data_IF_044628944232
#
_entry.id   IF_044628944232
#
_cell.length_a   1.000
_cell.length_b   1.000
_cell.length_c   1.000
_cell.angle_alpha   90.00
_cell.angle_beta   90.00
_cell.angle_gamma   90.00
#
_symmetry.space_group_name_H-M   'P 1'
#
loop_
_entity.id
_entity.type
_entity.pdbx_description
1 polymer ?
#
# COMPACT_ATOMS: atom_id res chain seq x y z
N UNK A 1 -41.72 3.00 -14.76
CA UNK A 1 -40.53 2.51 -13.67
C UNK A 1 -39.26 2.95 -13.93
N UNK A 2 -39.28 1.66 -15.32
CA UNK A 2 -37.36 2.42 -16.11
C UNK A 2 -36.74 3.11 -16.07
N UNK A 3 -37.48 4.72 -16.50
CA UNK A 3 -37.12 5.69 -16.91
C UNK A 3 -36.63 6.64 -15.29
N UNK A 4 -37.39 6.40 -14.48
CA UNK A 4 -37.06 7.05 -13.44
C UNK A 4 -35.23 6.44 -12.55
N UNK A 5 -35.22 5.35 -12.80
CA UNK A 5 -34.23 4.08 -12.81
C UNK A 5 -33.39 5.03 -12.98
N UNK A 6 -33.15 4.87 -14.65
CA UNK A 6 -32.44 5.71 -15.79
C UNK A 6 -31.75 7.15 -15.08
N UNK A 7 -33.00 7.75 -14.72
CA UNK A 7 -32.68 9.20 -14.45
C UNK A 7 -31.74 9.62 -13.72
N UNK A 8 -32.30 8.50 -12.22
CA UNK A 8 -31.37 8.77 -10.80
C UNK A 8 -29.97 8.16 -11.15
N UNK A 9 -29.57 6.78 -12.03
CA UNK A 9 -28.68 6.70 -12.39
C UNK A 9 -28.02 7.60 -12.98
N UNK A 10 -27.74 8.03 -13.61
CA UNK A 10 -27.72 9.30 -14.64
C UNK A 10 -26.92 10.66 -13.54
N UNK A 11 -27.88 10.64 -12.95
CA UNK A 11 -27.69 12.12 -11.81
C UNK A 11 -26.49 11.62 -10.77
N UNK A 12 -26.51 10.45 -10.03
CA UNK A 12 -25.50 10.00 -9.29
C UNK A 12 -24.42 9.92 -10.05
N UNK A 13 -24.43 9.23 -11.96
CA UNK A 13 -23.08 9.43 -12.23
C UNK A 13 -22.52 11.36 -12.26
N UNK A 14 -23.40 11.98 -12.75
CA UNK A 14 -22.90 13.25 -12.26
C UNK A 14 -22.57 13.70 -11.31
N UNK A 15 -22.90 13.49 -10.22
CA UNK A 15 -22.59 13.94 -8.90
C UNK A 15 -21.59 13.65 -8.83
N UNK A 16 -21.57 12.08 -8.82
CA UNK A 16 -19.90 10.98 -8.77
C UNK A 16 -18.71 12.18 -9.25
N UNK A 17 -19.10 12.34 -10.30
CA UNK A 17 -17.84 13.02 -11.62
C UNK A 17 -17.35 14.34 -10.88
N UNK A 18 -18.66 15.48 -10.54
CA UNK A 18 -18.92 16.51 -9.84
C UNK A 18 -18.00 16.42 -8.46
N UNK A 19 -18.37 15.72 -7.92
CA UNK A 19 -17.92 15.66 -6.66
C UNK A 19 -16.32 15.70 -6.74
N UNK A 20 -15.92 14.78 -7.60
CA UNK A 20 -14.53 14.55 -7.93
C UNK A 20 -13.56 15.45 -8.52
N UNK A 21 -14.18 16.55 -9.50
CA UNK A 21 -13.99 17.28 -10.38
C UNK A 21 -13.54 18.73 -9.65
N UNK A 22 -14.10 18.76 -8.11
CA UNK A 22 -14.59 20.27 -7.24
C UNK A 22 -13.18 19.98 -5.91
N UNK A 23 -12.79 18.34 -6.06
CA UNK A 23 -11.27 18.25 -5.01
C UNK A 23 -9.96 18.90 -6.06
N UNK A 24 -9.12 19.81 -4.90
CA UNK A 24 -8.24 20.89 -5.16
C UNK A 24 -7.51 20.06 -5.77
N UNK A 25 -7.12 18.81 -5.67
CA UNK A 25 -5.47 18.14 -6.19
C UNK A 25 -6.18 17.05 -6.99
N UNK A 26 -6.40 17.10 -7.96
CA UNK A 26 -7.34 15.97 -9.46
C UNK A 26 -6.33 15.32 -9.88
N UNK A 27 -5.80 14.52 -9.41
CA UNK A 27 -4.92 13.40 -10.17
C UNK A 27 -5.18 13.08 -11.60
N UNK A 28 -4.47 12.57 -12.50
CA UNK A 28 -4.74 12.17 -14.24
C UNK A 28 -5.51 11.06 -14.07
N UNK A 29 -4.99 10.11 -13.38
CA UNK A 29 -6.36 8.81 -13.14
C UNK A 29 -7.75 9.34 -12.70
N UNK A 30 -7.45 10.26 -11.81
CA UNK A 30 -9.44 10.44 -11.36
C UNK A 30 -10.17 11.12 -12.67
N UNK A 31 -9.36 11.78 -13.60
CA UNK A 31 -9.58 12.81 -14.56
C UNK A 31 -10.11 11.97 -15.86
N UNK A 32 -9.48 11.00 -16.17
CA UNK A 32 -9.46 9.67 -16.92
C UNK A 32 -10.86 8.50 -16.42
N UNK A 33 -10.74 8.35 -15.55
CA UNK A 33 -12.28 7.67 -14.92
C UNK A 33 -13.12 8.20 -14.63
N UNK A 34 -13.12 9.79 -14.50
CA UNK A 34 -14.54 10.90 -14.79
C UNK A 34 -14.51 10.92 -16.50
N UNK A 35 -14.50 10.91 -17.47
CA UNK A 35 -14.25 10.71 -18.36
C UNK A 35 -14.79 9.52 -19.40
N UNK A 36 -14.07 8.03 -18.89
CA UNK A 36 -14.76 6.90 -19.15
C UNK A 36 -16.38 6.75 -18.50
N UNK A 37 -16.58 7.40 -17.42
CA UNK A 37 -18.40 7.30 -16.83
C UNK A 37 -18.90 8.12 -17.38
N UNK A 38 -18.42 9.71 -18.31
CA UNK A 38 -19.28 10.59 -18.69
C UNK A 38 -19.54 9.88 -20.11
N UNK A 39 -18.30 9.52 -21.08
CA UNK A 39 -18.49 8.79 -22.40
C UNK A 39 -19.38 7.36 -22.25
N UNK A 40 -19.74 7.24 -20.88
CA UNK A 40 -20.66 5.80 -21.06
C UNK A 40 -21.75 6.45 -20.96
N UNK A 41 -21.79 7.08 -20.21
CA UNK A 41 -23.46 8.08 -19.96
C UNK A 41 -23.77 8.31 -21.14
N UNK A 42 -22.85 8.91 -21.64
CA UNK A 42 -23.36 9.82 -23.28
C UNK A 42 -24.31 8.88 -24.08
N UNK A 43 -23.21 7.09 -24.47
CA UNK A 43 -23.73 6.05 -25.14
C UNK A 43 -24.95 5.90 -24.50
N UNK A 44 -25.43 5.74 -23.32
CA UNK A 44 -26.40 5.14 -22.66
C UNK A 44 -27.68 6.48 -22.79
N UNK A 45 -27.51 7.73 -22.92
CA UNK A 45 -28.48 8.78 -23.19
C UNK A 45 -28.92 8.55 -25.06
N UNK A 46 -27.80 8.38 -26.11
CA UNK A 46 -27.78 8.36 -26.73
C UNK A 46 -29.04 6.84 -27.32
N UNK A 47 -28.54 6.00 -26.81
CA UNK A 47 -29.19 4.83 -26.88
C UNK A 47 -30.84 4.93 -26.36
N UNK A 48 -31.15 6.24 -25.52
CA UNK A 48 -32.23 5.94 -24.31
C UNK A 48 -33.39 7.10 -25.38
N UNK A 49 -32.41 8.05 -26.54
CA UNK A 49 -33.12 8.78 -26.91
C UNK A 49 -34.32 8.43 -27.97
N UNK A 50 -35.78 9.27 -27.62
CA UNK A 50 -36.71 8.05 -28.13
C UNK A 50 -37.25 6.94 -28.15
N UNK A 51 -36.51 6.08 -26.77
CA UNK A 51 -37.22 5.00 -26.52
C UNK A 51 -37.54 5.25 -24.64
N UNK A 52 -36.70 6.01 -24.37
CA UNK A 52 -36.90 6.55 -22.82
C UNK A 52 -37.30 7.78 -22.26
N UNK A 53 -36.66 8.86 -23.01
CA UNK A 53 -36.82 9.84 -23.19
C UNK A 53 -37.25 10.99 -24.15
N UNK A 54 -37.70 11.83 -23.98
CA UNK A 54 -38.19 12.93 -25.26
C UNK A 54 -36.61 12.94 -26.02
N UNK A 55 -37.20 13.17 -27.29
CA UNK A 55 -36.12 13.45 -28.49
C UNK A 55 -35.00 15.03 -27.97
N UNK A 56 -36.25 15.61 -27.70
CA UNK A 56 -36.04 17.37 -27.60
C UNK A 56 -34.86 17.53 -26.03
N UNK A 57 -35.69 16.70 -24.89
CA UNK A 57 -34.98 16.76 -23.43
C UNK A 57 -33.45 15.61 -23.94
N UNK A 58 -33.58 14.69 -24.85
CA UNK A 58 -32.33 13.75 -24.47
C UNK A 58 -31.54 14.65 -25.40
N UNK A 59 -31.91 15.51 -26.68
CA UNK A 59 -30.75 16.44 -27.18
C UNK A 59 -30.13 17.49 -26.39
N UNK A 60 -30.71 18.05 -25.38
CA UNK A 60 -30.30 18.83 -24.24
C UNK A 60 -29.10 18.53 -23.80
N UNK A 61 -29.54 17.16 -22.72
CA UNK A 61 -28.65 16.72 -21.82
C UNK A 61 -27.21 16.42 -22.76
N UNK A 62 -27.50 15.42 -23.98
CA UNK A 62 -26.52 15.07 -24.69
C UNK A 62 -25.38 16.31 -25.31
N UNK A 63 -25.93 17.76 -25.56
CA UNK A 63 -24.83 19.04 -25.61
C UNK A 63 -24.63 19.07 -24.30
N UNK A 64 -24.99 19.10 -23.03
CA UNK A 64 -24.36 19.73 -21.84
C UNK A 64 -23.57 18.76 -21.27
N UNK A 65 -23.92 17.25 -21.57
CA UNK A 65 -22.39 16.21 -21.48
C UNK A 65 -21.22 16.02 -21.91
N UNK A 66 -21.72 16.59 -23.74
CA UNK A 66 -20.37 16.80 -24.67
C UNK A 66 -19.66 18.16 -24.31
N UNK A 67 -20.54 19.40 -23.68
CA UNK A 67 -19.72 20.65 -23.04
C UNK A 67 -18.55 20.08 -22.11
N UNK A 68 -19.50 18.89 -21.13
CA UNK A 68 -18.49 18.97 -19.57
C UNK A 68 -17.71 17.59 -20.53
N UNK A 69 -17.48 17.13 -20.71
CA UNK A 69 -16.38 16.35 -21.87
C UNK A 69 -15.57 16.49 -22.44
N UNK A 70 -15.82 17.52 -23.13
CA UNK A 70 -14.75 18.70 -23.63
C UNK A 70 -13.74 19.22 -22.32
N UNK A 71 -14.92 20.08 -21.26
CA UNK A 71 -13.92 20.39 -20.37
C UNK A 71 -12.96 19.31 -19.59
N UNK A 72 -13.44 18.19 -19.29
CA UNK A 72 -12.71 17.31 -18.90
C UNK A 72 -11.48 16.94 -19.93
N UNK A 73 -12.05 16.78 -20.56
CA UNK A 73 -10.67 16.17 -21.44
C UNK A 73 -9.73 17.84 -22.04
N UNK A 74 -9.78 18.75 -21.71
CA UNK A 74 -9.10 19.75 -22.16
C UNK A 74 -8.41 20.24 -20.27
N UNK A 75 -8.99 19.80 -19.38
CA UNK A 75 -8.58 19.78 -18.26
C UNK A 75 -7.26 18.53 -17.90
N UNK A 76 -7.84 17.12 -18.61
CA UNK A 76 -6.67 16.19 -18.65
C UNK A 76 -4.95 16.83 -19.76
N UNK A 77 -5.79 17.93 -21.05
CA UNK A 77 -4.45 17.86 -21.99
C UNK A 77 -3.81 18.92 -21.01
N UNK A 78 -4.33 19.87 -20.07
CA UNK A 78 -3.07 21.05 -19.37
C UNK A 78 -3.00 20.39 -18.48
N UNK A 79 -3.16 18.69 -17.74
CA UNK A 79 -2.61 18.17 -16.78
C UNK A 79 -0.97 17.58 -17.19
N UNK A 80 -1.71 17.16 -18.58
CA UNK A 80 -0.30 16.52 -18.96
C UNK A 80 0.42 17.13 -19.26
N UNK A 81 0.53 18.57 -19.58
CA UNK A 81 1.44 19.70 -19.43
C UNK A 81 1.88 20.43 -18.57
N UNK A 82 1.34 20.10 -17.21
CA UNK A 82 1.40 20.72 -15.86
C UNK A 82 1.42 19.42 -15.06
N UNK A 83 2.66 18.44 -15.03
CA UNK A 83 3.32 17.49 -14.35
C UNK A 83 3.88 18.52 -13.28
N UNK A 84 3.47 18.68 -11.86
CA UNK A 84 4.17 19.96 -11.24
C UNK A 84 5.07 18.62 -10.58
N UNK A 85 5.74 17.67 -11.16
CA UNK A 85 7.23 17.18 -10.58
C UNK A 85 8.04 17.85 -10.43
N UNK A 86 8.81 18.20 -9.62
CA UNK A 86 10.11 18.68 -9.73
C UNK A 86 10.88 18.57 -10.65
N UNK A 87 11.51 19.58 -11.43
CA UNK A 87 12.23 19.13 -12.67
C UNK A 87 13.68 19.91 -12.13
N UNK A 88 14.71 18.92 -12.01
CA UNK A 88 15.87 19.27 -12.35
C UNK A 88 16.37 20.61 -13.07
N UNK A 89 16.76 21.72 -12.11
CA UNK A 89 17.24 22.97 -13.00
C UNK A 89 18.53 22.62 -14.15
N UNK A 90 18.01 23.35 -15.30
CA UNK A 90 19.14 23.03 -16.32
C UNK A 90 20.20 24.24 -16.74
N UNK A 91 21.55 23.87 -16.88
CA UNK A 91 22.53 25.62 -16.49
C UNK A 91 22.44 25.04 -18.14
N UNK A 92 22.21 26.46 -18.78
CA UNK A 92 23.19 26.74 -20.26
C UNK A 92 24.58 26.77 -19.97
N UNK A 93 24.96 26.43 -20.76
CA UNK A 93 26.30 26.30 -21.27
C UNK A 93 26.22 27.43 -21.93
N UNK A 94 27.05 28.44 -21.87
CA UNK A 94 27.54 29.87 -22.91
C UNK A 94 28.38 29.08 -23.85
N UNK A 95 28.83 28.00 -24.10
CA UNK A 95 29.66 27.52 -25.07
C UNK A 95 28.54 26.12 -25.90
N UNK A 96 29.39 25.81 -27.39
CA UNK A 96 28.89 24.73 -27.79
C UNK A 96 28.88 23.09 -26.79
N UNK A 97 28.18 23.11 -26.49
CA UNK A 97 27.81 21.77 -26.11
C UNK A 97 25.85 21.69 -24.85
N UNK A 98 25.69 20.71 -24.42
CA UNK A 98 24.72 20.22 -24.17
C UNK A 98 24.35 20.34 -22.70
N UNK A 99 23.23 21.07 -22.53
CA UNK A 99 22.82 21.39 -21.42
C UNK A 99 23.13 20.66 -20.08
N UNK A 100 23.61 21.08 -19.25
CA UNK A 100 23.22 20.45 -18.10
C UNK A 100 22.54 20.26 -16.79
N UNK A 101 22.01 19.57 -16.57
CA UNK A 101 21.05 19.50 -15.01
C UNK A 101 21.65 19.73 -14.16
N UNK A 102 21.65 20.23 -13.45
CA UNK A 102 21.86 20.91 -11.96
C UNK A 102 21.22 19.44 -10.67
N UNK A 103 22.03 18.78 -11.07
CA UNK A 103 21.43 17.93 -9.78
C UNK A 103 23.16 17.46 -8.40
N UNK A 104 22.75 17.90 -7.52
CA UNK A 104 23.35 18.16 -6.07
C UNK A 104 23.90 16.49 -5.66
N UNK A 105 25.24 16.51 -5.04
CA UNK A 105 25.47 15.02 -3.95
C UNK A 105 24.16 15.35 -2.77
N UNK A 106 23.65 16.23 -2.30
CA UNK A 106 23.01 16.19 -1.47
C UNK A 106 21.73 15.62 -1.41
N UNK A 107 21.14 16.00 -3.07
CA UNK A 107 19.57 15.60 -3.72
C UNK A 107 20.06 14.08 -3.32
N UNK A 108 20.71 13.76 -4.01
CA UNK A 108 21.14 12.06 -4.44
C UNK A 108 21.35 11.74 -3.25
N UNK A 109 22.06 12.10 -2.15
CA UNK A 109 22.34 11.55 -0.44
C UNK A 109 20.93 11.21 -0.34
N UNK A 110 20.37 12.21 -0.18
CA UNK A 110 19.15 12.12 0.45
C UNK A 110 18.08 11.19 0.02
N UNK A 111 18.00 11.23 -1.42
CA UNK A 111 17.17 10.03 -2.00
C UNK A 111 17.85 8.26 -1.98
N UNK A 112 18.97 8.58 -2.08
CA UNK A 112 19.33 7.66 -1.54
C UNK A 112 19.46 7.04 -0.15
N UNK A 113 19.58 7.93 0.67
CA UNK A 113 19.20 7.57 2.08
C UNK A 113 17.13 7.24 2.31
N UNK A 114 16.43 7.57 1.97
CA UNK A 114 15.12 7.45 1.87
C UNK A 114 14.80 5.91 0.99
N UNK A 115 16.26 5.17 0.61
CA UNK A 115 16.09 3.78 -0.49
C UNK A 115 15.40 3.77 -1.56
N UNK A 116 15.74 5.22 -2.45
CA UNK A 116 14.56 5.31 -3.46
C UNK A 116 15.80 4.50 -4.90
N UNK A 117 15.93 3.89 -5.98
CA UNK A 117 15.94 3.15 -6.56
C UNK A 117 16.67 4.18 -7.39
N UNK A 118 18.07 3.91 -8.67
CA UNK A 118 18.29 4.81 -10.02
C UNK A 118 17.35 5.03 -10.99
N UNK A 119 16.02 4.10 -11.01
CA UNK A 119 15.06 4.65 -12.12
C UNK A 119 14.26 5.53 -11.32
N UNK A 120 13.65 5.38 -9.67
CA UNK A 120 12.58 6.23 -9.18
C UNK A 120 13.53 7.52 -9.01
N UNK A 121 15.19 7.96 -9.02
CA UNK A 121 15.71 9.11 -8.33
C UNK A 121 15.06 10.05 -10.02
N UNK A 122 15.40 8.81 -11.39
CA UNK A 122 14.91 9.67 -12.48
C UNK A 122 13.73 10.11 -12.38
N UNK A 123 12.61 9.41 -12.19
CA UNK A 123 11.04 9.60 -12.37
C UNK A 123 11.11 10.80 -11.23
N UNK A 124 11.96 10.86 -9.90
CA UNK A 124 11.31 12.34 -8.62
C UNK A 124 12.04 13.67 -9.70
N UNK A 125 13.25 13.12 -10.25
CA UNK A 125 13.94 14.61 -10.68
C UNK A 125 14.03 15.04 -12.15
N UNK A 126 13.09 13.83 -12.76
CA UNK A 126 12.00 14.11 -14.37
C UNK A 126 13.71 14.58 -15.09
N UNK A 127 14.58 13.18 -15.39
CA UNK A 127 15.96 13.49 -15.98
C UNK A 127 15.93 11.77 -16.37
N UNK A 128 16.56 11.87 -17.14
CA UNK A 128 16.99 10.29 -17.86
C UNK A 128 17.72 9.30 -16.65
N UNK A 129 17.46 7.94 -16.75
CA UNK A 129 18.25 6.80 -15.78
C UNK A 129 19.62 7.04 -16.23
N UNK A 130 20.21 7.25 -17.66
CA UNK A 130 21.18 7.80 -17.43
C UNK A 130 21.87 8.50 -17.22
N UNK A 131 21.76 9.75 -16.95
CA UNK A 131 22.16 11.10 -16.32
C UNK A 131 22.02 10.73 -14.82
N UNK A 132 21.29 10.49 -13.67
CA UNK A 132 21.03 9.92 -12.77
C UNK A 132 22.55 9.09 -12.27
N UNK A 133 22.36 7.59 -13.64
CA UNK A 133 23.80 6.84 -13.12
C UNK A 133 24.98 7.75 -13.28
N UNK A 134 25.08 8.69 -14.47
CA UNK A 134 26.66 9.89 -14.36
C UNK A 134 26.72 10.13 -13.34
N UNK A 135 25.52 10.71 -12.75
CA UNK A 135 25.90 11.61 -11.60
C UNK A 135 26.20 11.18 -10.59
N UNK A 136 25.71 9.71 -10.10
CA UNK A 136 25.96 8.85 -8.78
C UNK A 136 27.41 7.78 -9.32
N UNK A 137 28.04 7.84 -10.25
CA UNK A 137 29.39 8.06 -10.75
C UNK A 137 30.08 9.00 -10.01
N UNK A 138 29.79 10.04 -10.59
CA UNK A 138 30.85 11.87 -10.43
C UNK A 138 30.77 11.85 -9.56
N UNK A 139 30.14 11.42 -8.63
CA UNK A 139 29.83 11.51 -6.63
C UNK A 139 30.00 10.61 -6.09
N UNK A 140 30.79 9.65 -6.36
CA UNK A 140 31.36 8.27 -6.05
C UNK A 140 30.32 7.48 -5.27
N UNK A 141 28.93 7.51 -5.66
CA UNK A 141 28.35 6.62 -4.76
C UNK A 141 27.91 5.41 -5.60
N UNK A 142 29.05 4.60 -5.07
CA UNK A 142 28.71 3.04 -5.61
C UNK A 142 27.84 2.51 -4.85
N UNK A 143 27.55 1.05 -5.58
CA UNK A 143 26.44 0.13 -4.48
C UNK A 143 27.60 -0.64 -3.00
N UNK A 144 28.74 -0.49 -3.62
CA UNK A 144 29.64 -0.77 -2.12
C UNK A 144 29.48 -0.19 -0.90
N UNK A 145 29.40 1.78 -0.70
CA UNK A 145 29.59 2.63 -0.27
C UNK A 145 28.21 2.60 0.49
N UNK A 146 27.31 1.83 -0.04
CA UNK A 146 26.07 1.73 1.12
C UNK A 146 26.25 0.56 1.99
N UNK A 147 26.60 -0.03 1.96
CA UNK A 147 27.36 -1.31 2.45
C UNK A 147 27.70 -1.03 4.39
N UNK A 148 27.34 -1.29 5.04
CA UNK A 148 28.28 -1.30 6.57
C UNK A 148 29.83 -2.14 6.20
N UNK A 149 31.21 -1.83 5.93
CA UNK A 149 32.29 -2.24 6.34
C UNK A 149 32.66 -3.21 7.56
N UNK A 150 31.90 -4.29 7.29
CA UNK A 150 31.96 -5.43 8.67
C UNK A 150 32.85 -6.52 8.30
N UNK A 151 33.35 -6.69 9.14
CA UNK A 151 33.97 -8.15 9.27
C UNK A 151 33.10 -9.62 9.05
N UNK A 152 33.18 -10.68 8.63
CA UNK A 152 32.40 -12.17 9.06
C UNK A 152 32.25 -12.26 10.60
N UNK A 153 33.28 -12.01 11.10
CA UNK A 153 32.85 -12.66 12.64
C UNK A 153 32.35 -11.30 13.80
N UNK A 154 32.25 -9.89 12.79
CA UNK A 154 31.21 -8.69 13.57
C UNK A 154 30.32 -9.23 12.63
N UNK A 155 29.79 -9.50 11.89
CA UNK A 155 29.00 -9.60 11.14
C UNK A 155 28.12 -10.86 12.53
N UNK A 156 28.66 -11.91 12.32
CA UNK A 156 28.03 -13.12 13.08
C UNK A 156 27.65 -12.59 14.99
N UNK A 157 28.57 -12.24 15.26
CA UNK A 157 27.83 -11.13 16.53
C UNK A 157 26.54 -10.69 16.56
N UNK A 158 26.57 -9.57 15.65
CA UNK A 158 25.25 -9.11 15.68
C UNK A 158 23.89 -9.56 15.47
N UNK A 159 24.38 -10.79 14.20
CA UNK A 159 23.28 -11.59 13.86
C UNK A 159 22.84 -12.75 15.35
N UNK A 160 24.22 -13.06 15.62
CA UNK A 160 23.61 -14.23 16.99
C UNK A 160 23.04 -13.02 18.26
N UNK A 161 23.18 -12.14 18.30
CA UNK A 161 22.63 -10.96 19.35
C UNK A 161 20.73 -10.74 18.75
N UNK A 162 20.60 -10.74 17.31
CA UNK A 162 19.38 -10.55 17.55
C UNK A 162 18.62 -12.11 17.17
N UNK A 163 19.58 -13.37 16.69
CA UNK A 163 18.64 -14.43 16.60
C UNK A 163 18.60 -15.25 18.31
N UNK A 164 19.28 -14.39 19.16
CA UNK A 164 19.55 -15.25 20.37
C UNK A 164 18.30 -15.33 21.05
N UNK A 165 17.54 -14.24 20.67
CA UNK A 165 16.17 -14.48 21.37
C UNK A 165 14.57 -15.41 20.15
N UNK A 166 14.87 -15.20 19.18
CA UNK A 166 13.91 -15.64 18.49
C UNK A 166 14.73 -16.42 17.31
N UNK A 167 14.93 -18.13 17.32
CA UNK A 167 15.55 -18.54 16.35
C UNK A 167 14.57 -18.94 14.82
N UNK A 168 13.20 -18.70 14.95
CA UNK A 168 12.88 -18.86 14.29
C UNK A 168 12.40 -17.72 13.19
N UNK A 169 13.20 -16.50 13.58
CA UNK A 169 13.16 -15.43 13.06
C UNK A 169 14.17 -15.65 11.44
N UNK A 170 13.71 -14.85 10.22
CA UNK A 170 13.88 -15.23 9.14
C UNK A 170 15.24 -13.96 8.72
N UNK A 171 15.69 -14.38 7.55
CA UNK A 171 17.46 -13.19 7.24
C UNK A 171 16.53 -11.93 6.83
N UNK A 172 15.66 -11.60 6.13
CA UNK A 172 15.16 -10.22 6.03
C UNK A 172 14.79 -10.19 7.08
N UNK A 173 13.92 -10.30 7.99
CA UNK A 173 13.94 -9.76 9.40
C UNK A 173 15.05 -9.00 9.66
N UNK A 174 16.00 -10.11 10.13
CA UNK A 174 17.26 -9.83 10.46
C UNK A 174 17.94 -8.82 9.93
N UNK A 175 17.80 -8.86 8.16
CA UNK A 175 18.62 -7.67 7.78
C UNK A 175 17.66 -6.30 8.32
N UNK A 176 16.55 -6.64 8.54
CA UNK A 176 15.56 -5.18 8.79
C UNK A 176 16.08 -4.74 10.37
N UNK A 177 15.85 -5.69 11.47
CA UNK A 177 16.70 -5.43 12.69
C UNK A 177 18.17 -4.86 12.81
N UNK A 178 19.01 -4.81 11.86
CA UNK A 178 20.24 -4.65 11.61
C UNK A 178 20.29 -2.99 11.28
N UNK A 179 19.33 -3.14 10.16
CA UNK A 179 19.20 -1.42 9.85
C UNK A 179 18.76 -0.89 10.51
N UNK A 180 17.85 -0.80 11.23
CA UNK A 180 17.22 -0.15 12.57
C UNK A 180 18.32 0.20 14.02
N UNK A 181 19.45 -0.86 13.83
CA UNK A 181 21.11 -0.94 14.32
C UNK A 181 21.77 0.06 13.42
N UNK A 182 21.21 0.54 12.11
CA UNK A 182 22.26 1.53 11.48
C UNK A 182 23.20 0.81 10.41
N UNK A 183 23.22 -0.58 10.35
CA UNK A 183 23.81 -1.51 9.43
C UNK A 183 23.00 -2.29 8.81
N UNK A 184 23.01 -1.50 7.38
CA UNK A 184 23.30 -1.94 6.35
C UNK A 184 24.10 -2.86 5.56
N UNK A 185 23.78 -4.04 5.76
CA UNK A 185 24.00 -5.59 4.96
C UNK A 185 23.79 -6.02 4.12
N UNK A 186 24.34 -6.66 3.20
CA UNK A 186 23.90 -7.10 1.91
C UNK A 186 23.01 -8.52 2.38
N UNK A 187 22.32 -9.30 1.80
CA UNK A 187 21.21 -9.89 1.67
C UNK A 187 21.97 -11.61 1.64
N UNK A 188 22.90 -11.60 0.98
CA UNK A 188 24.10 -12.71 0.83
C UNK A 188 24.83 -12.99 2.25
N UNK A 189 25.29 -11.98 2.76
CA UNK A 189 25.90 -11.68 3.62
C UNK A 189 25.27 -12.56 5.22
N UNK A 190 24.17 -11.67 5.51
CA UNK A 190 22.96 -12.05 6.77
C UNK A 190 22.82 -13.72 6.19
N UNK A 191 22.54 -13.90 5.42
CA UNK A 191 22.19 -15.63 5.17
C UNK A 191 23.59 -16.46 5.26
N UNK A 192 24.47 -16.23 4.79
CA UNK A 192 25.55 -16.63 5.24
C UNK A 192 26.25 -16.94 6.62
N UNK A 193 26.13 -15.76 7.49
CA UNK A 193 26.24 -15.40 8.88
C UNK A 193 25.05 -16.43 9.70
N UNK A 194 23.61 -16.41 9.37
CA UNK A 194 22.83 -17.02 9.70
C UNK A 194 23.16 -18.40 9.95
N UNK A 195 23.58 -18.79 8.68
CA UNK A 195 23.90 -20.59 7.98
C UNK A 195 24.98 -21.04 9.58
N UNK A 196 26.53 -20.20 9.15
CA UNK A 196 27.35 -20.79 10.30
C UNK A 196 27.01 -20.40 11.53
N UNK A 197 25.98 -19.61 12.42
CA UNK A 197 25.73 -19.59 13.48
C UNK A 197 24.68 -20.44 14.18
N UNK A 198 23.70 -21.10 12.90
CA UNK A 198 22.91 -21.97 13.37
C UNK A 198 22.48 -22.90 12.54
N UNK A 199 23.47 -23.63 11.77
CA UNK A 199 23.14 -24.94 10.58
C UNK A 199 21.28 -25.41 10.55
N UNK A 200 21.08 -25.99 11.57
CA UNK A 200 20.24 -26.46 12.03
C UNK A 200 18.89 -25.85 11.49
N UNK A 201 18.83 -24.76 12.05
CA UNK A 201 17.61 -24.19 11.82
C UNK A 201 17.28 -23.27 10.46
N UNK A 202 18.73 -23.21 9.35
CA UNK A 202 18.54 -22.73 8.24
C UNK A 202 18.25 -24.08 7.50
N UNK A 203 18.56 -25.03 7.78
CA UNK A 203 18.45 -26.14 6.81
C UNK A 203 16.62 -26.74 6.93
N UNK A 204 16.04 -26.50 8.09
CA UNK A 204 14.78 -27.10 8.52
C UNK A 204 13.55 -25.34 7.97
N UNK A 205 14.21 -24.60 8.20
CA UNK A 205 13.51 -23.39 6.77
C UNK A 205 14.00 -23.50 5.54
N UNK A 206 14.56 -24.14 4.71
CA UNK A 206 14.72 -24.78 3.51
C UNK A 206 13.79 -25.94 3.20
N UNK A 207 13.65 -26.48 4.06
CA UNK A 207 12.61 -27.73 3.48
C UNK A 207 11.21 -27.41 3.96
N UNK A 208 10.91 -26.34 4.66
CA UNK A 208 9.39 -25.71 5.13
C UNK A 208 9.10 -25.51 3.89
N UNK A 209 8.09 -26.11 3.19
CA UNK A 209 7.50 -25.67 1.62
C UNK A 209 6.53 -24.20 1.96
N UNK A 210 6.88 -23.56 0.69
CA UNK A 210 6.24 -22.12 0.57
C UNK A 210 5.09 -22.41 0.52
N UNK A 211 3.66 -22.00 0.55
CA UNK A 211 2.34 -22.26 0.15
C UNK A 211 2.52 -21.40 -1.35
N UNK A 212 2.16 -21.89 -2.26
CA UNK A 212 1.50 -21.16 -3.76
C UNK A 212 0.95 -19.73 -3.62
N UNK A 213 1.80 -19.23 -4.35
CA UNK A 213 0.96 -17.48 -4.32
C UNK A 213 -0.44 -17.34 -5.02
N UNK A 214 -1.32 -16.93 -4.39
CA UNK A 214 -2.26 -16.64 -5.70
C UNK A 214 -2.07 -15.22 -5.53
N UNK A 215 -2.42 -14.55 -7.20
CA UNK A 215 -2.16 -13.37 -7.05
C UNK A 215 -3.69 -12.44 -6.84
N UNK A 216 -3.66 -11.84 -6.22
CA UNK A 216 -4.78 -10.82 -5.21
C UNK A 216 -4.40 -9.79 -6.74
N UNK A 217 -5.07 -9.30 -7.17
CA UNK A 217 -5.19 -7.99 -8.16
C UNK A 217 -5.89 -6.63 -6.93
N UNK A 218 -5.01 -5.84 -7.10
CA UNK A 218 -5.91 -4.76 -6.23
C UNK A 218 -5.38 -3.63 -6.99
N UNK A 219 -7.09 -2.52 -7.18
CA UNK A 219 -6.80 -1.79 -8.30
C UNK A 219 -5.18 -0.29 -7.52
N UNK A 220 -5.17 -0.11 -6.29
CA UNK A 220 -3.96 1.29 -6.03
C UNK A 220 -4.81 0.69 -4.64
N UNK A 221 -3.58 2.07 -3.81
CA UNK A 221 -3.57 2.35 -2.51
C UNK A 221 -5.39 2.38 -1.97
N UNK A 222 -5.36 2.51 -0.47
CA UNK A 222 -6.97 2.42 -0.27
C UNK A 222 -7.77 2.04 -1.09
N UNK A 223 -7.46 1.28 -1.87
CA UNK A 223 -8.51 0.42 -2.87
C UNK A 223 -9.13 -0.52 -1.87
N UNK A 224 -8.65 -1.58 -1.35
CA UNK A 224 -9.19 -2.63 -0.48
C UNK A 224 -8.42 -2.73 0.93
N UNK A 225 -8.88 -2.50 2.53
CA UNK A 225 -7.82 -2.72 3.17
C UNK A 225 -8.70 -4.26 4.28
N UNK A 226 -7.55 -4.95 3.97
CA UNK A 226 -7.57 -6.59 4.99
C UNK A 226 -7.81 -6.00 6.75
N UNK A 227 -8.89 -6.90 6.87
CA UNK A 227 -9.13 -6.25 8.67
C UNK A 227 -9.42 -8.10 8.71
N UNK A 228 -8.96 -8.48 10.36
CA UNK A 228 -8.46 -10.02 10.65
C UNK A 228 -8.35 -9.67 12.34
N UNK A 229 -8.62 -10.54 13.12
CA UNK A 229 -7.75 -10.73 14.83
C UNK A 229 -7.37 -12.06 13.90
N UNK A 230 -6.01 -11.61 15.28
CA UNK A 230 -5.39 -12.96 15.86
C UNK A 230 -5.14 -13.39 16.77
N UNK A 231 -5.30 -14.36 17.12
CA UNK A 231 -6.22 -15.04 18.27
C UNK A 231 -5.26 -16.23 18.94
N UNK A 232 -3.90 -16.21 18.10
CA UNK A 232 -2.79 -17.50 18.66
C UNK A 232 -2.72 -16.88 20.22
N UNK A 233 -2.56 -15.61 20.81
CA UNK A 233 -2.62 -15.74 22.18
C UNK A 233 -3.95 -15.15 23.13
N UNK A 234 -4.83 -15.95 22.59
CA UNK A 234 -6.31 -15.75 23.16
C UNK A 234 -6.32 -16.62 24.53
N UNK A 235 -5.61 -17.54 24.70
CA UNK A 235 -5.36 -18.22 25.98
C UNK A 235 -5.05 -17.46 27.18
N UNK A 236 -4.32 -16.38 26.69
CA UNK A 236 -3.76 -14.90 27.93
C UNK A 236 -4.19 -13.82 27.30
N UNK A 237 -5.63 -13.89 27.07
CA UNK A 237 -6.31 -12.80 26.85
C UNK A 237 -6.19 -11.44 26.05
N UNK A 238 -5.26 -12.36 25.01
CA UNK A 238 -4.47 -11.22 24.60
C UNK A 238 -5.47 -11.54 22.90
N UNK A 239 -5.65 -10.81 22.50
CA UNK A 239 -6.26 -10.83 20.87
C UNK A 239 -5.53 -9.57 20.27
N UNK A 240 -4.86 -9.83 18.79
CA UNK A 240 -4.12 -8.89 18.04
C UNK A 240 -5.27 -8.11 16.84
N UNK A 241 -6.00 -7.23 17.25
CA UNK A 241 -6.68 -6.70 15.84
C UNK A 241 -5.38 -6.11 14.89
N UNK A 242 -5.57 -6.14 13.80
CA UNK A 242 -4.53 -5.23 12.53
C UNK A 242 -5.83 -5.28 10.99
N UNK A 243 -5.48 -4.11 10.06
CA UNK A 243 -5.32 -4.30 9.11
C UNK A 243 -4.12 -3.98 7.91
N UNK A 244 -4.44 -4.65 7.26
CA UNK A 244 -3.18 -3.79 5.89
C UNK A 244 -3.81 -3.78 4.26
N UNK A 245 -3.68 -2.41 3.68
CA UNK A 245 -4.03 -2.04 2.68
C UNK A 245 -3.10 -3.08 1.64
N UNK A 246 -4.20 -3.40 0.89
CA UNK A 246 -4.00 -5.41 -0.23
C UNK A 246 -3.06 -4.62 -1.38
N UNK A 247 -2.81 -2.93 -1.61
CA UNK A 247 -2.02 -3.12 -2.61
C UNK A 247 -0.17 -2.72 -2.13
N UNK A 248 -0.74 -1.46 -1.50
CA UNK A 248 0.63 -0.63 -0.87
C UNK A 248 1.47 -2.45 0.28
N UNK A 249 0.28 -3.25 0.74
CA UNK A 249 0.75 -3.93 2.37
C UNK A 249 1.19 -2.78 3.07
N UNK A 250 0.64 -1.88 3.37
CA UNK A 250 0.94 -0.93 4.60
C UNK A 250 -0.11 -1.53 5.66
N UNK A 251 1.06 -1.76 6.96
CA UNK A 251 0.36 -2.27 7.83
C UNK A 251 -0.79 -0.59 8.37
N UNK A 252 -2.21 -0.31 8.21
CA UNK A 252 -3.11 0.51 8.48
C UNK A 252 -3.07 0.85 10.12
N UNK A 253 -3.24 -0.08 10.73
CA UNK A 253 -3.32 -0.35 12.31
C UNK A 253 -3.04 -1.67 12.35
N UNK A 254 -2.29 -1.79 13.96
CA UNK A 254 -2.06 -3.27 15.03
C UNK A 254 -1.96 -2.72 16.06
N UNK A 255 -3.03 -3.53 16.73
CA UNK A 255 -3.69 -3.11 18.37
C UNK A 255 -3.76 -4.50 18.96
N UNK A 256 -2.93 -4.61 19.68
CA UNK A 256 -3.56 -5.75 21.04
C UNK A 256 -4.57 -4.99 21.80
N UNK A 257 -5.12 -5.99 22.28
CA UNK A 257 -6.63 -5.89 23.12
C UNK A 257 -6.84 -7.06 24.01
N UNK A 258 -6.80 -6.86 25.19
CA UNK A 258 -7.70 -7.90 25.99
C UNK A 258 -9.02 -8.28 26.00
N UNK A 259 -9.55 -7.95 24.54
CA UNK A 259 -10.61 -8.35 24.82
C UNK A 259 -11.19 -8.30 22.83
N UNK A 260 -12.18 -8.99 22.29
CA UNK A 260 -12.56 -8.96 20.74
C UNK A 260 -14.25 -7.98 20.71
N UNK A 261 -13.90 -7.01 21.18
CA UNK A 261 -15.08 -6.10 21.05
C UNK A 261 -15.04 -5.43 20.16
N UNK A 262 -16.47 -5.22 18.97
CA UNK A 262 -16.41 -4.55 17.98
C UNK A 262 -15.86 -3.04 18.34
N UNK A 263 -16.12 -2.12 19.41
CA UNK A 263 -15.71 -1.59 18.88
C UNK A 263 -14.32 -0.98 19.57
N UNK A 264 -13.71 -2.02 19.81
CA UNK A 264 -12.26 -1.84 20.04
C UNK A 264 -11.67 -1.76 18.64
N UNK A 265 -12.46 -2.77 17.79
CA UNK A 265 -11.77 -3.12 16.13
C UNK A 265 -12.34 -1.54 15.43
N UNK A 266 -13.30 -0.87 15.54
CA UNK A 266 -13.99 -0.13 15.16
C UNK A 266 -13.14 1.32 15.41
N UNK A 267 -12.76 1.44 16.83
CA UNK A 267 -11.77 2.29 17.58
C UNK A 267 -10.52 2.66 16.66
N UNK A 268 -9.89 1.53 16.36
CA UNK A 268 -8.61 1.06 15.54
C UNK A 268 -8.61 1.72 14.34
N UNK A 269 -9.73 1.24 13.26
CA UNK A 269 -10.60 1.47 11.87
C UNK A 269 -10.45 3.40 12.03
N UNK A 270 -10.98 3.84 12.97
CA UNK A 270 -11.75 5.53 12.58
C UNK A 270 -10.20 5.86 12.79
N UNK A 271 -9.03 5.55 13.67
CA UNK A 271 -8.24 6.12 14.01
C UNK A 271 -6.93 5.85 12.57
N UNK A 272 -7.36 4.86 11.75
CA UNK A 272 -6.67 4.43 10.24
C UNK A 272 -6.77 5.27 9.63
N UNK A 273 -8.45 5.26 9.40
CA UNK A 273 -9.09 6.71 8.77
C UNK A 273 -8.41 7.98 8.50
N UNK A 274 -8.74 8.46 9.95
CA UNK A 274 -8.26 9.86 10.20
C UNK A 274 -6.66 9.79 9.37
N UNK A 275 -5.52 8.95 9.06
CA UNK A 275 -4.47 8.63 8.85
C UNK A 275 -4.12 8.78 7.44
N UNK A 276 -4.74 7.97 7.20
CA UNK A 276 -4.65 7.29 5.49
C UNK A 276 -5.63 7.43 4.70
N UNK A 277 -7.31 7.96 5.31
CA UNK A 277 -8.33 8.00 4.61
C UNK A 277 -9.23 6.87 4.23
N UNK A 278 -10.19 7.04 3.49
CA UNK A 278 -11.08 5.75 3.88
C UNK A 278 -11.24 5.23 2.75
N UNK A 279 -10.73 3.74 2.63
CA UNK A 279 -10.45 2.97 1.66
C UNK A 279 -11.80 2.54 1.05
N UNK A 280 -11.67 2.47 -0.34
CA UNK A 280 -12.90 1.87 -1.22
C UNK A 280 -13.63 1.09 -0.67
N UNK A 281 -12.85 -0.37 -0.10
CA UNK A 281 -13.78 -1.40 0.47
C UNK A 281 -12.94 -2.06 1.81
N UNK A 282 -13.89 -2.75 2.14
CA UNK A 282 -13.10 -3.26 3.40
C UNK A 282 -13.22 -5.06 3.52
N UNK A 283 -12.39 -5.84 3.13
CA UNK A 283 -12.49 -7.12 3.34
C UNK A 283 -12.12 -7.86 4.93
N UNK A 284 -13.08 -8.14 5.51
CA UNK A 284 -13.13 -8.86 6.96
C UNK A 284 -14.07 -10.68 6.47
N UNK A 285 -13.99 -11.39 7.80
CA UNK A 285 -14.16 -12.68 7.77
C UNK A 285 -15.62 -12.23 8.35
N UNK A 286 -16.38 -13.12 8.99
CA UNK A 286 -17.74 -12.81 9.20
C UNK A 286 -17.79 -13.19 11.05
N UNK A 287 -16.42 -12.69 11.84
CA UNK A 287 -16.67 -12.64 12.86
C UNK A 287 -16.93 -11.30 13.35
N UNK A 288 -17.84 -11.13 14.54
CA UNK A 288 -18.58 -10.36 15.03
C UNK A 288 -17.81 -8.91 15.34
N UNK A 289 -17.26 -9.00 15.84
CA UNK A 289 -16.36 -7.71 15.83
C UNK A 289 -16.04 -6.71 14.91
N UNK A 290 -15.62 -7.38 13.05
CA UNK A 290 -16.06 -6.44 11.96
C UNK A 290 -17.59 -5.68 11.79
N UNK A 291 -18.30 -6.09 12.51
CA UNK A 291 -19.63 -6.02 12.43
C UNK A 291 -19.76 -4.35 12.15
N UNK A 292 -19.34 -3.55 13.32
CA UNK A 292 -19.63 -1.86 13.42
C UNK A 292 -18.50 -1.56 12.27
N UNK A 293 -17.17 -1.76 12.29
CA UNK A 293 -16.25 -1.66 10.71
C UNK A 293 -17.38 -1.58 9.09
N UNK A 294 -18.07 -3.07 9.07
CA UNK A 294 -18.62 -3.13 7.93
C UNK A 294 -20.05 -1.85 8.22
N UNK A 295 -20.55 -1.70 9.14
CA UNK A 295 -21.94 -0.44 9.10
C UNK A 295 -21.33 0.76 8.77
N UNK A 296 -19.83 1.36 9.32
CA UNK A 296 -19.07 2.07 8.93
C UNK A 296 -19.02 2.17 7.67
N UNK A 297 -18.78 1.31 7.01
CA UNK A 297 -18.19 1.53 5.64
C UNK A 297 -19.22 1.65 4.83
N UNK A 298 -20.77 1.28 5.37
CA UNK A 298 -21.83 1.59 4.52
C UNK A 298 -22.19 2.85 4.86
N UNK A 299 -22.08 3.70 5.65
CA UNK A 299 -22.21 4.83 6.03
C UNK A 299 -21.58 5.79 5.25
N UNK A 300 -20.21 5.75 5.34
CA UNK A 300 -18.74 6.54 4.44
C UNK A 300 -19.00 6.05 2.64
N UNK A 301 -19.48 4.91 2.62
CA UNK A 301 -19.60 4.65 0.69
C UNK A 301 -20.77 4.08 0.24
N UNK A 302 -22.10 4.08 1.17
CA UNK A 302 -23.37 3.89 1.00
C UNK A 302 -23.53 2.41 0.84
N UNK A 303 -24.84 2.22 0.98
CA UNK A 303 -25.20 0.55 1.36
C UNK A 303 -25.44 -0.20 -0.15
N UNK A 304 -25.42 -0.12 -0.80
CA UNK A 304 -25.77 -0.80 -2.04
C UNK A 304 -24.31 -0.70 -2.50
N UNK A 305 -23.09 -0.47 -2.16
CA UNK A 305 -22.04 -0.60 -3.03
C UNK A 305 -21.35 -1.73 -2.58
N UNK A 306 -21.48 -2.56 -1.77
CA UNK A 306 -20.46 -3.62 -1.38
C UNK A 306 -19.31 -3.01 -1.13
N UNK A 307 -19.13 -2.00 -0.08
CA UNK A 307 -17.97 -1.28 0.47
C UNK A 307 -17.49 -2.53 1.32
N UNK A 308 -18.13 -2.91 2.06
CA UNK A 308 -17.64 -4.18 2.99
C UNK A 308 -17.76 -5.59 2.68
N UNK A 309 -17.00 -6.34 2.65
CA UNK A 309 -16.75 -7.59 1.42
C UNK A 309 -16.76 -8.84 2.65
N UNK A 310 -17.47 -9.32 3.04
CA UNK A 310 -17.66 -10.43 4.01
C UNK A 310 -17.51 -11.85 3.36
N UNK A 311 -16.56 -12.78 4.06
CA UNK A 311 -16.18 -13.77 3.62
C UNK A 311 -15.44 -15.01 4.40
N UNK A 312 -14.99 -15.95 3.82
CA UNK A 312 -14.35 -16.64 4.34
C UNK A 312 -12.84 -16.39 4.52
N UNK A 313 -12.29 -17.04 5.74
CA UNK A 313 -10.85 -16.54 6.42
C UNK A 313 -10.08 -17.36 5.39
N UNK A 314 -10.34 -17.91 4.11
CA UNK A 314 -8.72 -17.96 3.39
C UNK A 314 -8.95 -16.92 2.13
N UNK A 315 -9.44 -16.19 1.79
CA UNK A 315 -9.77 -15.04 1.05
C UNK A 315 -9.42 -13.59 1.55
N UNK A 316 -8.73 -13.90 2.66
CA UNK A 316 -8.44 -12.52 2.93
C UNK A 316 -6.55 -12.56 3.18
N UNK A 317 -6.05 -13.60 2.53
CA UNK A 317 -4.83 -13.99 2.73
C UNK A 317 -3.51 -12.67 2.61
N UNK A 318 -3.76 -11.49 2.73
CA UNK A 318 -3.17 -10.57 2.70
C UNK A 318 -2.33 -10.29 4.49
N UNK A 319 -3.59 -10.14 5.39
CA UNK A 319 -3.72 -10.29 6.54
C UNK A 319 -3.35 -11.12 7.14
N UNK A 320 -3.30 -12.39 6.60
CA UNK A 320 -2.91 -13.75 6.72
C UNK A 320 -1.48 -14.27 6.83
N UNK A 321 -1.10 -13.20 5.93
CA UNK A 321 0.76 -13.46 5.56
C UNK A 321 0.79 -12.47 6.53
N UNK A 322 0.49 -11.30 7.30
CA UNK A 322 1.16 -10.49 8.16
C UNK A 322 0.97 -10.91 9.78
N UNK A 323 -0.23 -12.01 10.03
CA UNK A 323 0.11 -12.72 10.88
C UNK A 323 1.25 -13.95 10.66
N UNK A 324 1.27 -14.55 9.50
CA UNK A 324 2.50 -15.46 9.39
C UNK A 324 3.99 -14.45 9.75
N UNK A 325 3.83 -13.49 9.76
CA UNK A 325 5.44 -12.48 9.87
C UNK A 325 5.63 -12.02 11.15
N UNK A 326 4.24 -11.92 11.68
CA UNK A 326 4.22 -11.17 13.30
C UNK A 326 4.46 -12.35 14.08
N UNK A 327 3.73 -13.64 13.59
CA UNK A 327 3.63 -15.45 14.32
C UNK A 327 5.82 -15.12 15.08
N UNK A 328 6.44 -15.66 13.36
CA UNK A 328 7.53 -15.90 13.74
C UNK A 328 8.96 -14.79 14.14
N UNK A 329 8.17 -13.23 13.90
CA UNK A 329 9.24 -12.30 14.15
C UNK A 329 9.03 -11.88 15.98
N UNK A 330 7.80 -12.48 16.30
CA UNK A 330 7.93 -11.66 17.56
C UNK A 330 6.43 -12.56 18.35
N UNK A 331 5.40 -12.88 17.91
CA UNK A 331 4.07 -13.76 19.27
C UNK A 331 4.87 -14.82 19.45
N UNK A 332 5.50 -15.80 18.44
CA UNK A 332 5.60 -16.93 19.21
C UNK A 332 6.68 -16.86 20.69
N UNK A 333 7.55 -15.90 20.51
CA UNK A 333 8.42 -15.96 21.46
C UNK A 333 7.89 -15.54 22.70
N UNK A 334 6.81 -14.79 23.11
CA UNK A 334 5.56 -14.20 24.01
C UNK A 334 4.46 -15.25 24.56
N UNK A 335 4.36 -15.92 23.60
CA UNK A 335 3.68 -18.00 23.10
C UNK A 335 4.62 -18.80 24.29
N UNK A 336 5.40 -18.27 24.11
CA UNK A 336 7.23 -19.43 25.19
C UNK A 336 6.58 -19.22 25.88
N UNK A 337 7.39 -17.51 26.22
CA UNK A 337 7.44 -17.02 28.02
C UNK A 337 5.96 -17.36 28.88
N UNK A 338 4.83 -16.88 28.21
CA UNK A 338 3.70 -17.16 28.76
C UNK A 338 3.43 -18.69 29.22
N UNK A 339 3.37 -19.73 28.26
CA UNK A 339 3.63 -20.73 28.58
C UNK A 339 4.39 -21.51 29.48
N UNK A 340 6.06 -20.64 29.40
CA UNK A 340 6.49 -21.52 30.08
C UNK A 340 6.46 -20.84 32.09
N UNK A 341 5.62 -19.71 31.95
CA UNK A 341 5.79 -19.05 33.19
C UNK A 341 4.40 -19.61 34.16
N UNK A 342 3.48 -19.89 32.86
CA UNK A 342 2.16 -20.68 33.09
C UNK A 342 2.20 -22.09 33.86
N UNK A 343 3.65 -22.70 33.39
CA UNK A 343 3.47 -24.16 33.84
C UNK A 343 4.24 -23.77 35.23
N UNK A 344 5.11 -23.02 35.38
CA UNK A 344 5.76 -22.91 36.78
C UNK A 344 5.00 -22.48 38.29
N UNK A 345 3.62 -21.88 37.64
CA UNK A 345 2.91 -21.26 38.33
C UNK A 345 1.50 -22.39 38.45
N UNK A 346 1.61 -23.62 38.01
CA UNK A 346 0.47 -24.79 37.85
C UNK A 346 1.40 -25.72 38.46
N UNK A 347 2.38 -25.98 38.64
CA UNK A 347 3.63 -26.74 39.39
C UNK A 347 3.70 -26.53 41.16
#
# INVERSE_FOLDING_TARGET
MAWRIFISRCKNILNDCTRRLLMDDVGPDVLQLALRRLETMQRSLQWARGRLINVTAADQLLRDLAELIQEVELSTQHGQQGCFGYQAPVVFNRGRGRSLYLITREQLSFLKSCGFTAPQMADILNVSLRTIRRRLRQYHFTRASMYAELTDSALDKHVQDIVAGNEQIGPEAVRASLRVRGLRVQRRRVRASMLRINPGAAALRAVLRRPERRTNQVAGPNSLWHIDGNHKLIRWRIVIHGAIDGYSRLVVFLHASNNNRSSTVLSSFIRAVVSYGVPSRVRTDRGGENNAVCLMMNIFRGFDRGSALRGRSTHNQRIERLWGDLWRGMTNVYCVIYFTTWRRKAS
#
